data_IF_777425432487
#
_entry.id   IF_777425432487
#
_cell.length_a   1.000
_cell.length_b   1.000
_cell.length_c   1.000
_cell.angle_alpha   90.00
_cell.angle_beta   90.00
_cell.angle_gamma   90.00
#
_symmetry.space_group_name_H-M   'P 1'
#
loop_
_entity.id
_entity.type
_entity.pdbx_description
1 polymer ?
#
# COMPACT_ATOMS: atom_id res chain seq x y z
N UNK A 1 -5.12 -4.44 13.74
CA UNK A 1 -3.46 -4.54 14.59
C UNK A 1 -2.87 -5.39 15.41
N UNK A 2 -3.71 -6.23 15.54
CA UNK A 2 -3.40 -7.49 16.66
C UNK A 2 -3.33 -8.73 15.53
N UNK A 3 -4.25 -8.61 14.24
CA UNK A 3 -3.92 -9.99 13.41
C UNK A 3 -2.40 -9.85 13.12
N UNK A 4 -2.39 -8.56 12.32
CA UNK A 4 -0.48 -7.44 12.34
C UNK A 4 0.37 -8.43 13.45
N UNK A 5 0.38 -8.03 14.78
CA UNK A 5 1.02 -8.36 15.48
C UNK A 5 1.18 -9.60 15.99
N UNK A 6 0.17 -10.96 15.63
CA UNK A 6 0.44 -11.86 15.65
C UNK A 6 1.13 -12.59 14.83
N UNK A 7 0.63 -12.16 13.15
CA UNK A 7 1.24 -12.79 11.84
C UNK A 7 2.33 -12.60 11.41
N UNK A 8 2.81 -11.13 12.15
CA UNK A 8 4.39 -11.14 11.13
C UNK A 8 4.91 -11.41 12.07
N UNK A 9 6.15 -12.03 10.44
CA UNK A 9 7.44 -12.84 10.57
C UNK A 9 6.87 -13.94 10.88
N UNK A 10 5.52 -14.66 10.71
CA UNK A 10 5.72 -15.70 11.56
C UNK A 10 4.59 -16.42 9.73
N UNK A 11 4.25 -15.68 8.68
CA UNK A 11 3.26 -15.65 7.78
C UNK A 11 3.53 -14.37 6.75
N UNK A 12 3.50 -14.85 5.43
CA UNK A 12 3.20 -13.58 4.65
C UNK A 12 1.91 -13.01 4.81
N UNK A 13 1.66 -11.62 5.10
CA UNK A 13 1.03 -10.65 4.84
C UNK A 13 0.75 -9.86 4.05
N UNK A 14 -0.09 -9.55 3.34
CA UNK A 14 -0.56 -9.06 2.39
C UNK A 14 -1.88 -7.85 2.98
N UNK A 15 -2.04 -6.55 3.69
CA UNK A 15 -2.89 -5.53 3.55
C UNK A 15 -3.20 -5.11 2.97
N UNK A 16 -4.51 -4.73 2.65
CA UNK A 16 -5.37 -4.28 1.48
C UNK A 16 -6.04 -2.94 2.22
N UNK A 17 -6.27 -1.55 1.91
CA UNK A 17 -6.84 -0.64 2.41
C UNK A 17 -7.14 -0.29 4.01
N UNK A 18 -7.71 -0.91 4.79
CA UNK A 18 -7.19 -0.89 6.48
C UNK A 18 -6.45 -1.82 6.81
N UNK A 19 -6.18 -2.82 5.86
CA UNK A 19 -5.07 -3.79 6.58
C UNK A 19 -3.75 -2.81 5.93
N UNK A 20 -3.55 -2.15 5.03
CA UNK A 20 -2.65 -1.26 4.74
C UNK A 20 -2.31 -0.42 6.06
N UNK A 21 -3.26 0.16 6.59
CA UNK A 21 -3.34 0.90 7.33
C UNK A 21 -3.21 0.19 9.10
N UNK A 22 -3.56 -0.49 9.21
CA UNK A 22 -3.27 -1.20 10.14
C UNK A 22 -1.69 -1.83 10.00
N UNK A 23 -1.04 -2.16 9.08
CA UNK A 23 0.61 -2.25 8.88
C UNK A 23 1.24 -0.96 9.46
N UNK A 24 0.45 0.09 8.73
CA UNK A 24 1.38 1.03 9.08
C UNK A 24 1.53 1.61 11.02
N UNK A 25 0.55 1.90 11.47
CA UNK A 25 -0.12 1.21 12.98
C UNK A 25 0.76 0.68 13.27
N UNK A 26 0.84 -0.85 13.33
CA UNK A 26 1.67 -1.80 14.01
C UNK A 26 2.98 -1.43 13.92
N UNK A 27 3.41 -1.18 13.32
CA UNK A 27 5.08 -1.03 13.03
C UNK A 27 5.47 0.68 13.84
N UNK A 28 4.37 1.73 14.22
CA UNK A 28 4.46 2.79 14.75
C UNK A 28 4.46 4.12 13.68
N UNK A 29 3.98 3.87 13.06
CA UNK A 29 3.23 4.69 11.68
C UNK A 29 2.33 5.33 12.33
N UNK A 30 1.79 6.58 12.01
CA UNK A 30 0.34 7.23 11.80
C UNK A 30 -0.36 6.80 11.00
N UNK A 31 -1.64 6.91 11.11
CA UNK A 31 -2.88 7.12 9.93
C UNK A 31 -3.86 8.42 10.46
N UNK A 32 -3.35 9.34 9.68
CA UNK A 32 -4.21 10.28 9.42
C UNK A 32 -5.26 11.02 8.08
N UNK A 33 -6.11 11.86 8.23
CA UNK A 33 -7.19 12.26 7.11
C UNK A 33 -5.97 12.65 6.31
N UNK A 34 -6.43 12.04 4.64
CA UNK A 34 -6.11 12.47 3.31
C UNK A 34 -6.63 13.76 3.11
N UNK A 35 -6.24 14.11 1.86
CA UNK A 35 -6.27 15.70 1.61
C UNK A 35 -8.34 15.63 0.75
N UNK A 36 -8.08 14.55 0.56
CA UNK A 36 -9.28 14.34 -0.61
C UNK A 36 -10.18 12.96 0.06
N UNK A 37 -11.02 12.67 0.62
CA UNK A 37 -11.96 11.97 0.58
C UNK A 37 -11.84 11.18 -0.77
N UNK A 38 -11.30 9.37 -0.73
CA UNK A 38 -11.30 8.90 -1.74
C UNK A 38 -12.86 7.90 -1.90
N UNK A 39 -13.71 7.69 -2.74
CA UNK A 39 -14.69 6.93 -2.83
C UNK A 39 -14.96 6.46 -4.43
N UNK A 40 -14.32 5.47 -4.41
CA UNK A 40 -14.74 4.76 -5.95
C UNK A 40 -13.63 5.79 -7.35
N UNK A 41 -12.86 6.62 -6.64
CA UNK A 41 -12.05 7.64 -7.56
C UNK A 41 -11.04 6.53 -8.09
N UNK A 42 -9.88 6.74 -9.18
CA UNK A 42 -9.01 6.25 -9.46
C UNK A 42 -8.12 7.16 -9.42
N UNK A 43 -6.79 7.09 -9.45
CA UNK A 43 -5.62 7.08 -9.82
C UNK A 43 -4.39 6.90 -10.13
N UNK A 44 -3.27 7.39 -10.56
CA UNK A 44 -2.31 6.71 -10.82
C UNK A 44 -1.11 6.75 -10.03
N UNK A 45 -1.34 5.37 -10.06
CA UNK A 45 0.08 4.71 -8.87
C UNK A 45 1.60 4.59 -9.49
N UNK A 46 2.40 5.47 -8.67
CA UNK A 46 3.72 5.45 -8.92
C UNK A 46 4.32 4.01 -7.90
N UNK A 47 5.15 3.83 -8.35
CA UNK A 47 6.06 2.49 -7.50
C UNK A 47 7.91 2.17 -7.91
N UNK A 48 7.87 1.49 -7.35
CA UNK A 48 9.22 1.14 -7.27
C UNK A 48 9.85 -0.25 -8.02
N UNK A 49 9.02 -0.82 -8.70
CA UNK A 49 8.70 -2.21 -8.72
C UNK A 49 9.31 -3.69 -7.64
N UNK A 50 9.33 -3.04 -7.04
CA UNK A 50 9.01 -4.04 -5.87
C UNK A 50 8.14 -4.84 -5.41
N UNK A 51 8.41 -5.86 -4.78
CA UNK A 51 7.80 -6.69 -4.30
C UNK A 51 6.49 -7.01 -4.58
N UNK A 52 5.00 -6.84 -4.89
CA UNK A 52 3.96 -7.02 -5.86
C UNK A 52 3.90 -6.20 -6.69
N UNK A 53 4.62 -5.04 -6.90
CA UNK A 53 4.67 -4.16 -8.18
C UNK A 53 5.54 -4.77 -9.17
N UNK A 54 6.44 -5.75 -8.73
CA UNK A 54 7.17 -6.33 -9.95
C UNK A 54 6.47 -6.54 -11.44
N UNK A 55 7.10 -6.66 -12.46
CA UNK A 55 7.11 -6.35 -13.68
C UNK A 55 5.36 -5.58 -14.06
N UNK A 56 4.73 -4.30 -13.05
CA UNK A 56 3.88 -4.27 -13.36
C UNK A 56 4.41 -2.39 -14.13
N UNK A 57 3.40 -1.99 -14.90
CA UNK A 57 3.70 -0.82 -15.67
C UNK A 57 3.89 0.00 -14.61
N UNK A 58 4.09 1.18 -14.78
CA UNK A 58 4.78 2.02 -13.94
C UNK A 58 4.47 3.48 -14.53
N UNK A 59 3.70 4.38 -14.31
CA UNK A 59 2.53 4.42 -13.12
C UNK A 59 1.59 3.20 -14.00
N UNK A 60 0.41 2.71 -12.77
CA UNK A 60 -0.86 2.14 -13.40
C UNK A 60 -2.04 2.55 -12.92
N UNK A 61 -3.22 2.45 -13.22
CA UNK A 61 -4.32 3.50 -12.43
C UNK A 61 -4.83 1.93 -11.67
N UNK A 62 -5.48 2.72 -10.35
CA UNK A 62 -5.94 1.56 -9.23
C UNK A 62 -7.27 2.90 -8.52
N UNK A 63 -8.16 1.84 -7.71
CA UNK A 63 -8.90 2.39 -7.42
C UNK A 63 -9.18 2.75 -6.03
N UNK A 64 -9.25 4.09 -5.31
CA UNK A 64 -9.15 4.27 -4.11
C UNK A 64 -10.54 4.17 -3.44
N UNK A 65 -10.72 3.74 -2.46
CA UNK A 65 -11.57 4.09 -1.41
C UNK A 65 -11.02 4.12 0.39
N UNK A 66 -10.95 5.50 0.39
CA UNK A 66 -10.43 5.88 1.70
C UNK A 66 -10.25 7.50 1.48
N UNK A 67 -10.62 7.87 3.26
CA UNK A 67 -10.53 8.65 3.94
C UNK A 67 -9.30 9.16 4.48
N UNK A 68 -8.61 8.04 4.71
CA UNK A 68 -7.28 7.82 5.87
C UNK A 68 -6.11 7.43 5.02
N UNK A 69 -5.13 8.08 5.11
CA UNK A 69 -3.41 7.39 4.81
C UNK A 69 -2.56 7.07 6.07
N UNK A 70 -1.82 6.54 5.33
CA UNK A 70 -0.57 6.05 6.49
C UNK A 70 0.34 7.84 6.18
N UNK A 71 0.63 8.44 7.33
CA UNK A 71 1.73 9.60 7.17
C UNK A 71 2.74 9.30 7.13
N UNK A 72 3.80 10.23 5.84
CA UNK A 72 5.09 9.92 5.16
C UNK A 72 5.83 10.20 6.72
N UNK A 73 5.57 11.04 7.02
CA UNK A 73 6.47 11.82 8.01
C UNK A 73 6.55 11.09 9.62
N UNK A 74 5.96 9.94 10.26
CA UNK A 74 5.75 9.09 10.83
C UNK A 74 6.41 7.84 10.44
N UNK A 75 6.56 7.92 9.16
CA UNK A 75 6.90 6.42 9.00
C UNK A 75 8.39 6.09 9.66
N UNK A 76 8.21 4.56 10.83
CA UNK A 76 9.43 4.22 10.92
C UNK A 76 10.20 3.33 9.80
N UNK A 77 11.54 3.26 10.37
CA UNK A 77 12.61 2.98 9.26
C UNK A 77 12.67 1.52 9.06
N UNK A 78 11.94 0.77 9.69
CA UNK A 78 11.23 -1.05 9.43
C UNK A 78 10.78 -0.78 8.19
N UNK A 79 9.70 0.16 8.01
CA UNK A 79 9.46 0.51 6.84
C UNK A 79 9.39 1.18 5.53
N UNK A 80 9.53 0.25 4.01
CA UNK A 80 9.60 1.30 3.40
C UNK A 80 8.47 1.81 2.43
N UNK A 81 8.39 3.12 1.69
CA UNK A 81 7.64 3.18 0.80
C UNK A 81 7.74 2.52 -0.69
N UNK A 82 7.01 1.92 -1.37
CA UNK A 82 7.05 1.12 -2.57
C UNK A 82 5.52 1.81 -3.59
N UNK A 83 5.10 2.26 -2.92
CA UNK A 83 4.09 3.17 -4.33
C UNK A 83 3.39 4.59 -3.42
N UNK A 84 3.15 5.04 -4.35
CA UNK A 84 2.74 6.34 -3.92
C UNK A 84 1.49 7.28 -5.69
N UNK A 85 1.06 8.29 -4.61
CA UNK A 85 0.50 9.27 -5.67
C UNK A 85 1.67 10.40 -6.15
N UNK A 86 1.14 11.09 -6.64
CA UNK A 86 1.90 12.53 -6.93
C UNK A 86 1.39 13.87 -7.07
N UNK A 87 1.49 14.59 -6.36
CA UNK A 87 0.89 15.85 -7.25
C UNK A 87 2.13 17.05 -6.91
N UNK A 88 2.13 17.37 -8.25
CA UNK A 88 3.14 18.74 -8.55
C UNK A 88 4.75 17.53 -8.69
N UNK A 89 4.51 16.83 -8.57
CA UNK A 89 6.32 16.12 -8.96
C UNK A 89 6.07 15.30 -7.62
N UNK A 90 5.47 15.49 -6.67
CA UNK A 90 5.96 15.23 -5.32
C UNK A 90 5.27 13.94 -4.73
N UNK A 91 5.38 13.56 -3.69
CA UNK A 91 4.59 12.35 -3.28
C UNK A 91 3.44 13.30 -1.94
N UNK A 92 2.10 12.47 -2.92
CA UNK A 92 1.49 13.17 -2.23
C UNK A 92 0.46 12.37 -1.20
N UNK A 93 0.16 10.89 -1.59
CA UNK A 93 -0.18 9.96 -0.70
C UNK A 93 0.87 8.44 -0.27
N UNK A 94 0.82 7.80 0.26
CA UNK A 94 1.04 6.49 0.12
C UNK A 94 0.47 5.50 -0.03
N UNK A 95 0.60 4.60 -1.47
CA UNK A 95 0.14 3.53 -1.77
C UNK A 95 0.34 2.33 -1.48
N UNK A 96 1.21 1.76 -1.32
CA UNK A 96 2.47 1.33 -0.86
C UNK A 96 3.24 0.75 0.13
N UNK A 97 3.26 -0.17 1.28
CA UNK A 97 4.42 0.28 1.84
C UNK A 97 4.70 -1.96 2.23
N UNK A 98 6.43 -1.48 2.52
CA UNK A 98 7.02 -3.03 2.68
C UNK A 98 7.55 -2.60 4.18
N UNK A 99 7.87 -3.62 4.86
CA UNK A 99 8.76 -4.03 5.61
C UNK A 99 10.36 -4.48 5.35
N UNK A 100 10.95 -3.88 5.43
CA UNK A 100 12.47 -4.27 5.23
C UNK A 100 12.95 -5.63 5.44
N UNK A 101 12.44 -6.61 6.64
CA UNK A 101 13.09 -7.72 6.86
C UNK A 101 12.11 -8.57 6.38
N UNK A 102 10.73 -8.40 7.35
CA UNK A 102 9.74 -9.25 7.41
C UNK A 102 8.96 -9.04 5.69
N UNK A 103 8.15 -10.33 5.58
CA UNK A 103 7.18 -10.76 4.46
C UNK A 103 5.84 -9.84 4.89
N UNK A 104 5.79 -8.68 4.81
CA UNK A 104 4.81 -7.70 5.41
C UNK A 104 4.43 -6.64 4.22
N UNK A 105 3.47 -6.68 3.25
CA UNK A 105 3.56 -5.71 2.39
C UNK A 105 1.60 -5.25 2.70
N UNK A 106 1.77 -3.65 1.87
CA UNK A 106 0.22 -3.02 2.37
C UNK A 106 -0.04 -2.14 1.03
N UNK A 107 -1.27 -2.35 0.42
CA UNK A 107 -1.44 -1.81 -0.82
C UNK A 107 -2.71 -0.69 -0.37
N UNK A 108 -2.70 0.93 -0.30
CA UNK A 108 -3.77 1.53 0.30
C UNK A 108 -5.29 1.33 -0.94
N UNK A 109 -4.82 0.88 -2.26
CA UNK A 109 -5.79 0.75 -2.92
C UNK A 109 -6.46 -0.22 -2.90
N UNK A 110 -7.44 -0.70 -3.65
CA UNK A 110 -8.23 -1.94 -4.33
C UNK A 110 -7.77 -2.91 -5.48
N UNK A 111 -6.53 -3.75 -5.17
CA UNK A 111 -6.45 -4.58 -6.26
C UNK A 111 -7.34 -5.59 -7.12
N UNK A 112 -8.36 -5.74 -6.48
CA UNK A 112 -9.60 -6.88 -6.56
C UNK A 112 -10.17 -5.75 -7.46
N UNK A 113 -10.59 -4.33 -7.49
CA UNK A 113 -12.11 -4.07 -8.10
C UNK A 113 -11.25 -3.78 -10.22
N UNK A 114 -12.65 -3.84 -10.32
CA UNK A 114 -12.64 -3.87 -11.87
C UNK A 114 -11.98 -3.03 -12.62
N UNK A 115 -11.77 -1.60 -11.82
CA UNK A 115 -11.32 -0.73 -12.37
C UNK A 115 -9.76 -0.33 -11.98
N UNK A 116 -9.33 -1.33 -11.27
CA UNK A 116 -8.01 -1.08 -11.04
C UNK A 116 -7.17 -2.20 -12.25
N UNK A 117 -6.18 -1.40 -12.74
CA UNK A 117 -5.42 -2.31 -13.67
C UNK A 117 -4.23 -2.82 -13.37
N UNK A 118 -3.96 -4.50 -13.52
CA UNK A 118 -2.78 -5.07 -13.46
C UNK A 118 -3.45 -6.13 -11.76
N UNK A 119 -4.69 -5.94 -11.24
CA UNK A 119 -4.55 -6.10 -9.93
C UNK A 119 -4.81 -7.72 -9.47
N UNK A 120 -5.21 -8.43 -10.53
CA UNK A 120 -4.65 -9.82 -10.86
C UNK A 120 -3.37 -10.17 -10.75
N UNK A 121 -2.65 -9.43 -11.84
CA UNK A 121 -1.31 -9.10 -11.73
C UNK A 121 -0.49 -9.46 -10.33
N UNK A 122 -0.92 -8.21 -9.64
CA UNK A 122 -0.18 -7.87 -8.19
C UNK A 122 -0.42 -9.21 -6.89
N UNK A 123 -1.91 -9.42 -7.14
CA UNK A 123 -1.99 -10.69 -6.02
C UNK A 123 -1.37 -11.48 -6.23
N UNK A 124 -1.28 -12.09 -7.83
CA UNK A 124 -0.58 -13.01 -8.49
C UNK A 124 0.73 -12.92 -7.76
N UNK A 125 1.59 -12.07 -7.92
CA UNK A 125 3.17 -11.88 -7.44
C UNK A 125 3.33 -11.91 -6.19
N UNK A 126 2.08 -11.35 -5.13
CA UNK A 126 1.96 -11.72 -3.74
C UNK A 126 1.82 -13.23 -3.54
N UNK A 127 1.15 -14.21 -3.79
CA UNK A 127 1.43 -15.81 -4.01
C UNK A 127 2.51 -16.49 -4.35
N UNK A 128 3.32 -15.67 -5.39
CA UNK A 128 4.05 -16.74 -6.08
C UNK A 128 5.81 -16.35 -5.23
N UNK A 129 5.98 -15.67 -4.33
CA UNK A 129 7.36 -14.81 -4.03
C UNK A 129 8.15 -16.45 -3.43
#
# INVERSE_FOLDING_TARGET
LETVACFAGKLPLLGICLGHQSIGQSFGGKVVRAKEVMHGKTSMIHHEGKGVFTTLDNPFLATRYHSLVVEPDSLPDCLEITAWTEENGEVDAIMGLRHRELDVEGVQFHPESILTQHGHQLLNNFLQR
#
